data_IF_258983628195
#
_entry.id   IF_258983628195
#
_cell.length_a   1.000
_cell.length_b   1.000
_cell.length_c   1.000
_cell.angle_alpha   90.00
_cell.angle_beta   90.00
_cell.angle_gamma   90.00
#
_symmetry.space_group_name_H-M   'P 1'
#
loop_
_entity.id
_entity.type
_entity.pdbx_description
1 polymer ?
#
# COMPACT_ATOMS: atom_id res chain seq x y z
N UNK A 1 -3.61 -19.65 -9.35
CA UNK A 1 -2.41 -19.20 -9.10
C UNK A 1 -2.88 -20.79 -7.84
N UNK A 2 -1.92 -21.70 -7.79
CA UNK A 2 -2.08 -23.01 -6.82
C UNK A 2 -2.27 -21.95 -5.38
N UNK A 3 -2.55 -23.03 -4.29
CA UNK A 3 -3.29 -22.33 -2.83
C UNK A 3 -1.33 -22.23 -2.38
N UNK A 4 -0.70 -23.28 -2.31
CA UNK A 4 0.75 -23.69 -2.20
C UNK A 4 1.59 -22.36 -2.30
N UNK A 5 1.25 -22.10 -3.45
CA UNK A 5 2.18 -20.53 -4.08
C UNK A 5 1.96 -19.52 -3.80
N UNK A 6 1.07 -19.21 -3.37
CA UNK A 6 -0.04 -18.03 -2.61
C UNK A 6 0.40 -17.86 -1.10
N UNK A 7 0.42 -19.14 -0.39
CA UNK A 7 1.27 -18.91 0.91
C UNK A 7 2.46 -18.76 1.17
N UNK A 8 3.45 -19.11 0.04
CA UNK A 8 4.42 -18.75 -0.01
C UNK A 8 4.91 -17.31 0.05
N UNK A 9 3.85 -16.39 -0.91
CA UNK A 9 4.02 -15.28 -1.49
C UNK A 9 3.73 -14.16 -0.77
N UNK A 10 2.36 -14.87 -0.07
CA UNK A 10 1.65 -13.96 0.84
C UNK A 10 1.78 -14.74 2.78
N UNK A 11 3.48 -14.11 3.03
CA UNK A 11 3.53 -14.34 3.73
C UNK A 11 4.79 -13.26 4.80
N UNK A 12 4.28 -13.70 6.45
CA UNK A 12 5.70 -12.57 7.13
C UNK A 12 4.68 -11.42 7.76
N UNK A 13 5.55 -10.47 7.70
CA UNK A 13 4.83 -9.40 8.78
C UNK A 13 3.97 -8.37 7.27
N UNK A 14 2.80 -8.14 7.57
CA UNK A 14 1.94 -7.14 7.02
C UNK A 14 1.95 -5.78 7.35
N UNK A 15 2.28 -4.59 6.01
CA UNK A 15 2.03 -3.41 6.31
C UNK A 15 1.49 -2.72 5.60
N UNK A 16 0.27 -1.96 6.51
CA UNK A 16 -0.83 -1.28 6.13
C UNK A 16 0.13 0.11 5.14
N UNK A 17 -0.70 0.20 4.27
CA UNK A 17 0.33 1.23 3.45
C UNK A 17 -0.12 2.54 4.19
N UNK A 18 -0.17 4.26 4.44
CA UNK A 18 -0.54 5.19 4.81
C UNK A 18 -0.62 5.71 3.27
N UNK A 19 -1.84 6.17 3.66
CA UNK A 19 -2.87 7.83 2.62
C UNK A 19 -2.08 8.81 2.95
N UNK A 20 -1.02 9.36 1.90
CA UNK A 20 -0.65 10.56 2.66
C UNK A 20 -1.71 11.79 1.83
N UNK A 21 -1.59 12.78 2.24
CA UNK A 21 -2.63 14.13 2.06
C UNK A 21 -1.56 14.77 1.89
N UNK A 22 -2.12 15.87 0.54
CA UNK A 22 -1.30 17.33 0.45
C UNK A 22 -1.83 17.99 1.80
N UNK A 23 -0.83 19.01 1.91
CA UNK A 23 -0.95 20.36 3.11
C UNK A 23 -1.45 20.85 2.27
N UNK A 24 -3.00 21.65 3.07
CA UNK A 24 -3.83 23.00 3.04
C UNK A 24 -5.15 22.41 1.84
N UNK A 25 -4.91 21.50 0.69
CA UNK A 25 -6.08 20.52 0.28
C UNK A 25 -6.85 19.34 0.30
N UNK A 26 -6.00 18.93 0.83
CA UNK A 26 -6.02 17.28 1.45
C UNK A 26 -6.65 16.38 0.47
N UNK A 27 -5.80 16.54 -0.44
CA UNK A 27 -5.33 15.87 -1.91
C UNK A 27 -4.92 15.04 -1.68
N UNK A 28 -5.08 13.72 -2.51
CA UNK A 28 -3.94 12.41 -2.01
C UNK A 28 -2.83 12.88 -2.57
N UNK A 29 -1.66 12.23 -2.11
CA UNK A 29 -0.41 12.85 -2.84
C UNK A 29 0.11 11.51 -2.94
N UNK A 30 -0.07 10.98 -4.21
CA UNK A 30 0.39 9.47 -4.90
C UNK A 30 2.00 9.82 -5.15
N UNK A 31 2.64 10.58 -5.37
CA UNK A 31 4.46 10.37 -5.24
C UNK A 31 5.01 10.37 -4.03
N UNK A 32 4.33 11.15 -2.84
CA UNK A 32 4.63 10.74 -1.25
C UNK A 32 4.32 9.00 -1.31
N UNK A 33 2.94 8.71 -1.25
CA UNK A 33 2.97 7.27 -1.26
C UNK A 33 3.88 6.39 -1.76
N UNK A 34 4.01 6.23 -3.12
CA UNK A 34 4.98 5.84 -3.85
C UNK A 34 6.51 5.73 -3.23
N UNK A 35 7.10 7.17 -2.98
CA UNK A 35 8.30 6.85 -2.15
C UNK A 35 8.14 6.22 -0.85
N UNK A 36 7.27 6.29 -0.14
CA UNK A 36 6.90 5.92 1.04
C UNK A 36 7.21 3.72 1.01
N UNK A 37 6.44 3.60 -0.35
CA UNK A 37 6.18 2.47 -0.28
C UNK A 37 7.89 1.63 -1.13
N UNK A 38 8.27 2.63 -1.55
CA UNK A 38 10.07 2.15 -2.23
C UNK A 38 10.94 1.96 -1.25
N UNK A 39 10.58 3.16 -0.16
CA UNK A 39 11.68 3.08 0.81
C UNK A 39 10.98 1.93 1.83
N UNK A 40 9.78 1.32 2.12
CA UNK A 40 9.49 -0.20 2.48
C UNK A 40 10.29 -1.18 1.80
N UNK A 41 10.19 -1.14 0.50
CA UNK A 41 10.73 -2.34 -0.58
C UNK A 41 12.32 -2.16 -0.02
N UNK A 42 13.14 -0.92 -0.41
CA UNK A 42 14.83 -0.76 -0.31
C UNK A 42 14.98 -1.15 1.19
N UNK A 43 14.07 -1.61 2.14
CA UNK A 43 14.53 -1.96 3.69
C UNK A 43 13.98 -3.41 4.09
N UNK A 44 13.66 -4.25 2.61
CA UNK A 44 13.34 -5.71 2.95
C UNK A 44 11.98 -6.46 2.65
N UNK A 45 10.92 -5.11 2.00
CA UNK A 45 9.33 -5.60 2.21
C UNK A 45 9.70 -5.97 1.05
N UNK A 46 9.93 -7.68 0.88
CA UNK A 46 10.22 -7.99 -0.26
C UNK A 46 9.16 -9.10 -0.34
N UNK A 47 8.69 -9.88 -1.82
CA UNK A 47 7.55 -10.88 -1.95
C UNK A 47 8.19 -12.03 -1.04
N UNK A 48 7.45 -12.80 -0.46
CA UNK A 48 7.39 -14.06 0.16
C UNK A 48 8.05 -13.58 1.53
N UNK A 49 8.82 -12.49 1.70
CA UNK A 49 8.68 -11.89 3.54
C UNK A 49 7.98 -11.25 3.88
N UNK A 50 7.40 -10.73 3.32
CA UNK A 50 6.30 -9.62 3.77
C UNK A 50 5.09 -9.10 3.11
N UNK A 51 4.36 -8.55 3.20
CA UNK A 51 2.91 -8.14 2.54
C UNK A 51 2.64 -6.51 2.76
N UNK A 52 2.48 -5.55 1.75
CA UNK A 52 1.88 -4.43 1.18
C UNK A 52 0.84 -4.67 1.25
N UNK A 53 -0.40 -3.93 2.42
CA UNK A 53 -1.66 -3.66 2.14
C UNK A 53 -1.62 -2.27 1.67
N UNK A 54 -2.47 -2.08 0.25
CA UNK A 54 -3.04 -0.61 -0.26
C UNK A 54 -4.22 -0.12 0.17
N UNK A 55 -4.54 0.98 0.69
CA UNK A 55 -6.05 1.35 0.84
C UNK A 55 -6.60 0.05 1.75
N UNK A 56 -6.05 0.13 2.64
CA UNK A 56 -6.50 -0.84 3.93
C UNK A 56 -7.01 0.06 4.83
N UNK A 57 -7.69 0.11 5.93
CA UNK A 57 -8.16 0.41 7.03
C UNK A 57 -7.28 1.18 7.49
N UNK A 58 -5.71 0.83 7.53
CA UNK A 58 -4.93 1.75 7.81
C UNK A 58 -4.21 2.82 6.47
N UNK A 59 -4.83 2.51 5.36
CA UNK A 59 -5.25 3.21 4.13
C UNK A 59 -6.18 4.18 4.10
N UNK A 60 -7.03 4.61 4.78
CA UNK A 60 -7.96 5.46 5.19
C UNK A 60 -9.50 5.18 4.05
N UNK A 61 -9.10 3.54 3.57
CA UNK A 61 -10.27 3.52 2.80
C UNK A 61 -11.60 4.05 3.16
N UNK A 62 -12.45 3.77 3.95
CA UNK A 62 -13.74 4.27 4.22
C UNK A 62 -13.92 5.93 4.16
N UNK A 63 -12.97 6.49 4.00
CA UNK A 63 -12.76 8.21 3.89
C UNK A 63 -12.25 8.48 1.98
N UNK A 64 -11.80 6.98 1.62
CA UNK A 64 -11.40 7.79 -0.10
C UNK A 64 -12.46 7.55 -1.02
N UNK A 65 -12.54 8.56 -1.40
CA UNK A 65 -13.75 8.00 -2.62
C UNK A 65 -13.18 6.97 -3.88
N UNK A 66 -14.24 6.45 -4.68
CA UNK A 66 -13.74 4.83 -5.64
C UNK A 66 -12.48 5.19 -6.56
N UNK A 67 -12.13 6.63 -7.15
CA UNK A 67 -11.47 7.10 -8.17
C UNK A 67 -9.80 7.38 -7.20
N UNK A 68 -10.18 7.76 -5.88
CA UNK A 68 -8.69 7.74 -5.19
C UNK A 68 -8.64 6.32 -4.41
N UNK A 69 -9.09 5.59 -3.79
CA UNK A 69 -8.77 4.00 -3.90
C UNK A 69 -7.84 3.25 -4.58
N UNK A 70 -8.92 3.25 -6.13
CA UNK A 70 -8.16 3.14 -7.08
C UNK A 70 -6.90 3.75 -7.77
N UNK A 71 -5.74 5.05 -7.45
CA UNK A 71 -5.23 5.57 -7.27
C UNK A 71 -4.43 5.26 -6.50
N UNK A 72 -4.60 5.05 -5.39
CA UNK A 72 -3.49 4.85 -3.85
C UNK A 72 -3.21 3.33 -4.28
N UNK A 73 -3.74 2.21 -4.81
CA UNK A 73 -3.54 0.85 -5.25
C UNK A 73 -2.72 1.13 -6.45
N UNK A 74 -2.86 1.74 -7.70
CA UNK A 74 -2.30 1.87 -8.61
C UNK A 74 -0.72 1.99 -7.90
N UNK A 75 -0.71 3.21 -7.19
CA UNK A 75 0.70 3.42 -6.78
C UNK A 75 2.01 3.10 -5.84
N UNK A 76 1.17 1.77 -4.97
CA UNK A 76 1.79 0.79 -4.27
C UNK A 76 1.92 -0.77 -5.03
#
# INVERSE_FOLDING_TARGET
>A
MDIATVKENICGPLAPVLTVFREGDLSVDLDCIQENVDQQIRRGMSKGQAVLLAAGAGGDFPLLSLDERKAVIQAV
#
